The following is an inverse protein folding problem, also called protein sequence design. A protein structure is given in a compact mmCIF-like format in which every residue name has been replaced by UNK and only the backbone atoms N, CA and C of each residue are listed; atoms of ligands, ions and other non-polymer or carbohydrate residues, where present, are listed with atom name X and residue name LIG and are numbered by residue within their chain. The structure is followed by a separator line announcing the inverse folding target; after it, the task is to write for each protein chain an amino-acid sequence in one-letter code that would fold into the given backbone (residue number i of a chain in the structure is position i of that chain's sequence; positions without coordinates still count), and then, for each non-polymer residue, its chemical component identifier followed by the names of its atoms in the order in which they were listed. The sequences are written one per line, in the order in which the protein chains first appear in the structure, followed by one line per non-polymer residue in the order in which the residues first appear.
data_IF_716582721708
#
_entry.id   IF_716582721708
#
_cell.length_a   1.000
_cell.length_b   1.000
_cell.length_c   1.000
_cell.angle_alpha   90.00
_cell.angle_beta   90.00
_cell.angle_gamma   90.00
#
_symmetry.space_group_name_H-M   'P 1'
#
loop_
_entity.id
_entity.type
_entity.pdbx_description
1 polymer ?
#
# COMPACT_ATOMS: atom_id res chain seq x y z
N UNK A 1 22.40 13.73 4.48
CA UNK A 1 21.09 12.94 4.52
C UNK A 1 20.17 13.02 6.06
N UNK A 2 18.71 13.19 5.93
CA UNK A 2 17.98 12.74 7.34
C UNK A 2 16.89 11.60 6.39
N UNK A 3 15.84 10.90 7.52
CA UNK A 3 14.54 10.36 6.90
C UNK A 3 13.99 11.01 7.13
N UNK A 4 12.15 10.63 6.32
CA UNK A 4 11.70 11.68 6.89
C UNK A 4 10.28 10.40 6.54
N UNK A 5 9.31 10.30 7.64
CA UNK A 5 7.32 9.25 7.24
C UNK A 5 7.12 10.21 7.06
N UNK A 6 6.86 11.34 6.96
CA UNK A 6 5.87 12.65 6.17
C UNK A 6 6.23 12.72 5.01
N UNK A 7 6.15 11.46 4.06
CA UNK A 7 6.05 11.58 2.67
C UNK A 7 5.59 10.75 1.37
N UNK A 8 4.76 11.08 0.55
CA UNK A 8 3.87 10.89 -0.47
C UNK A 8 3.97 11.58 -1.80
N UNK A 9 3.55 10.43 -2.73
CA UNK A 9 2.95 10.82 -4.03
C UNK A 9 2.00 11.81 -4.12
N UNK A 10 2.17 13.21 -4.78
CA UNK A 10 0.31 13.62 -4.31
C UNK A 10 -0.18 14.42 -6.07
N UNK A 11 0.87 13.61 -7.46
CA UNK A 11 0.37 14.18 -8.21
C UNK A 11 1.55 13.28 -9.10
N UNK A 12 1.07 12.98 -10.36
CA UNK A 12 1.53 11.68 -11.45
C UNK A 12 2.42 12.62 -12.70
N UNK A 13 1.20 13.28 -12.89
CA UNK A 13 1.27 14.72 -14.21
C UNK A 13 1.43 16.14 -13.83
N UNK A 14 2.18 16.99 -13.78
CA UNK A 14 3.66 16.53 -13.02
C UNK A 14 3.70 15.47 -12.09
N UNK A 15 4.73 14.77 -11.82
CA UNK A 15 5.16 14.04 -10.93
C UNK A 15 5.26 14.79 -9.60
N UNK A 16 4.50 15.17 -8.76
CA UNK A 16 5.11 15.80 -7.70
C UNK A 16 5.00 14.97 -6.01
N UNK A 17 6.24 14.69 -5.39
CA UNK A 17 6.55 14.22 -4.08
C UNK A 17 6.48 15.49 -3.06
N UNK A 18 5.99 14.96 -1.61
CA UNK A 18 6.05 16.01 -0.89
C UNK A 18 6.60 15.10 0.25
N UNK A 19 7.36 15.97 1.01
CA UNK A 19 7.53 15.06 2.53
C UNK A 19 8.06 16.64 3.19
N UNK A 20 8.10 16.17 4.56
CA UNK A 20 7.90 17.42 5.64
C UNK A 20 8.31 17.15 7.16
N UNK A 21 9.77 18.35 6.75
CA UNK A 21 10.89 18.00 7.47
C UNK A 21 10.20 18.57 8.93
N UNK A 22 9.92 18.23 9.91
CA UNK A 22 9.08 19.01 11.17
C UNK A 22 10.21 19.80 12.04
N UNK A 23 9.61 21.44 12.58
CA UNK A 23 10.50 21.64 13.82
C UNK A 23 10.53 20.87 15.02
N UNK A 24 12.06 20.89 15.19
CA UNK A 24 11.97 19.99 16.82
C UNK A 24 11.34 20.81 17.89
N UNK A 25 10.60 19.51 18.78
CA UNK A 25 9.19 19.70 19.51
C UNK A 25 10.33 20.36 20.63
N UNK A 26 11.84 19.77 21.20
CA UNK A 26 12.60 20.23 22.18
C UNK A 26 13.20 21.84 22.36
N UNK A 27 13.13 22.23 21.00
CA UNK A 27 14.23 23.37 21.41
C UNK A 27 13.45 24.95 20.31
N UNK A 28 12.70 24.26 19.48
CA UNK A 28 11.48 24.66 17.76
C UNK A 28 12.93 25.30 16.92
N UNK A 29 13.67 24.79 16.65
CA UNK A 29 14.84 24.79 15.86
C UNK A 29 14.57 23.68 14.80
N UNK A 30 15.01 24.58 13.69
CA UNK A 30 14.41 24.04 12.03
C UNK A 30 15.85 22.39 11.97
N UNK A 31 15.43 21.78 11.37
CA UNK A 31 16.46 20.46 10.52
C UNK A 31 17.18 21.22 9.40
N UNK A 32 18.32 20.57 9.89
CA UNK A 32 19.67 21.12 8.42
C UNK A 32 19.21 20.87 6.93
N UNK A 33 18.05 19.64 6.71
CA UNK A 33 17.60 19.18 6.06
C UNK A 33 16.62 20.90 5.04
N UNK A 34 15.81 21.16 6.19
CA UNK A 34 14.98 22.59 5.72
C UNK A 34 15.72 23.37 5.53
N UNK A 35 17.26 23.81 6.20
CA UNK A 35 18.19 24.93 5.32
C UNK A 35 18.90 24.99 4.73
N UNK A 36 19.37 23.32 4.30
CA UNK A 36 19.79 23.18 3.12
C UNK A 36 18.84 23.39 1.69
N UNK A 37 17.67 22.91 1.97
CA UNK A 37 16.75 22.53 0.84
C UNK A 37 16.53 24.40 0.70
N UNK A 38 16.31 25.02 1.58
CA UNK A 38 15.95 26.48 1.45
C UNK A 38 17.32 27.75 0.69
N UNK A 39 18.46 26.93 0.91
CA UNK A 39 19.82 27.48 -0.18
C UNK A 39 19.58 26.76 -1.57
N UNK A 40 19.85 25.34 -1.65
CA UNK A 40 19.68 24.44 -2.43
C UNK A 40 18.55 23.78 -2.94
N UNK A 41 17.30 24.46 -3.64
CA UNK A 41 16.06 23.53 -4.37
C UNK A 41 16.27 22.57 -4.73
N UNK A 42 16.69 21.71 -4.44
CA UNK A 42 17.16 20.76 -5.08
C UNK A 42 17.42 19.25 -4.25
N UNK A 43 16.32 18.30 -4.29
CA UNK A 43 16.64 17.26 -3.56
C UNK A 43 17.06 16.28 -4.12
N UNK A 44 17.38 14.81 -3.23
CA UNK A 44 17.03 13.56 -3.72
C UNK A 44 16.45 13.10 -3.01
N UNK A 45 15.39 12.20 -3.39
CA UNK A 45 14.27 11.42 -2.41
C UNK A 45 14.88 9.99 -2.77
N UNK A 46 14.94 9.02 -1.51
CA UNK A 46 14.76 7.63 -1.58
C UNK A 46 14.00 6.96 -1.34
N UNK A 47 13.15 5.75 -1.64
CA UNK A 47 12.31 4.81 -1.00
C UNK A 47 13.44 3.86 -0.19
N UNK A 48 13.04 3.90 0.94
CA UNK A 48 13.74 2.96 1.93
C UNK A 48 13.78 1.38 1.68
N UNK A 49 13.88 0.75 1.66
CA UNK A 49 14.02 -1.07 1.73
C UNK A 49 14.50 -1.73 2.66
N UNK A 50 14.36 -2.57 3.49
CA UNK A 50 14.51 -3.74 4.62
C UNK A 50 16.28 -3.42 4.47
N UNK A 51 16.95 -3.43 3.38
CA UNK A 51 18.25 -4.14 3.43
C UNK A 51 19.35 -2.35 3.58
N UNK A 52 19.05 -1.98 3.89
CA UNK A 52 19.26 -0.05 4.07
C UNK A 52 18.94 0.39 5.46
N UNK A 53 17.84 -0.15 6.31
CA UNK A 53 17.09 0.33 7.43
C UNK A 53 17.64 0.59 8.11
N UNK A 54 18.64 0.02 8.75
CA UNK A 54 19.67 0.24 9.94
C UNK A 54 20.48 1.59 9.51
N UNK A 55 21.25 1.57 8.25
CA UNK A 55 22.06 2.73 7.82
C UNK A 55 20.85 3.76 7.89
N UNK A 56 20.09 4.00 7.24
CA UNK A 56 18.62 5.17 7.70
C UNK A 56 18.40 5.14 8.98
N UNK A 57 18.19 4.92 9.61
CA UNK A 57 18.26 4.90 10.84
C UNK A 57 19.42 5.58 11.66
N UNK A 58 20.87 5.11 11.18
CA UNK A 58 21.70 5.87 12.08
C UNK A 58 21.92 7.70 11.14
N UNK A 59 21.47 7.27 9.78
CA UNK A 59 21.44 8.63 9.30
C UNK A 59 20.39 9.88 10.17
N UNK A 60 19.59 9.39 10.66
CA UNK A 60 18.73 10.23 11.53
C UNK A 60 19.38 10.82 12.89
N UNK A 61 20.61 10.81 13.48
CA UNK A 61 21.59 11.13 14.39
C UNK A 61 21.47 12.68 14.20
N UNK A 62 20.91 13.33 15.06
CA UNK A 62 21.33 14.81 14.92
C UNK A 62 22.76 14.93 14.99
N UNK A 63 23.21 15.15 14.39
CA UNK A 63 25.07 15.29 13.89
C UNK A 63 25.09 16.91 13.56
N UNK A 64 26.52 17.63 14.41
CA UNK A 64 26.28 18.72 14.50
C UNK A 64 26.88 19.34 13.02
N UNK A 65 26.52 20.59 12.54
CA UNK A 65 26.74 20.97 11.33
C UNK A 65 27.91 20.96 10.63
N UNK A 66 27.72 20.32 9.47
CA UNK A 66 29.21 20.53 8.62
C UNK A 66 29.44 19.04 8.76
N UNK A 67 29.12 17.96 9.59
CA UNK A 67 28.73 16.45 9.67
C UNK A 67 28.29 15.91 8.43
N UNK A 68 29.07 14.77 7.28
CA UNK A 68 28.50 14.24 6.47
C UNK A 68 27.84 12.30 7.53
N UNK A 69 26.65 12.24 6.98
CA UNK A 69 25.89 11.62 7.29
C UNK A 69 25.89 10.11 6.09
N UNK A 70 26.53 10.58 5.23
CA UNK A 70 26.90 8.98 3.86
C UNK A 70 28.27 9.01 4.87
N UNK A 71 28.92 9.61 5.73
CA UNK A 71 30.40 9.16 5.92
C UNK A 71 29.70 7.65 7.53
N UNK A 72 29.20 8.68 8.15
CA UNK A 72 28.26 8.26 8.96
C UNK A 72 27.87 7.21 8.77
N UNK A 73 26.16 6.67 8.72
CA UNK A 73 25.99 5.84 8.01
C UNK A 73 26.20 4.92 6.98
N UNK A 74 27.75 5.18 6.29
CA UNK A 74 28.52 4.33 5.97
C UNK A 74 27.65 3.98 4.06
N UNK A 75 27.28 5.07 3.65
CA UNK A 75 26.38 4.94 2.45
C UNK A 75 27.24 5.57 1.38
N UNK A 76 27.33 4.87 0.07
CA UNK A 76 28.47 5.49 -1.08
C UNK A 76 27.75 5.91 -1.69
N UNK A 77 28.22 7.69 -1.99
CA UNK A 77 27.62 8.83 -2.93
C UNK A 77 27.81 8.34 -4.26
N UNK A 78 26.57 8.53 -5.01
CA UNK A 78 26.59 8.64 -6.64
C UNK A 78 26.31 9.85 -7.02
N UNK A 79 27.08 10.60 -7.94
CA UNK A 79 26.39 11.52 -8.87
C UNK A 79 24.85 11.57 -9.30
N UNK A 80 24.64 12.82 -8.81
CA UNK A 80 23.19 12.75 -9.88
C UNK A 80 23.37 13.00 -11.05
N UNK A 81 22.20 12.84 -12.14
CA UNK A 81 22.00 13.38 -13.24
C UNK A 81 21.96 14.80 -13.40
N UNK A 82 20.75 15.52 -12.82
CA UNK A 82 20.06 16.69 -13.42
C UNK A 82 20.01 17.95 -11.82
N UNK A 83 20.66 17.11 -10.48
CA UNK A 83 20.76 17.74 -9.62
C UNK A 83 21.90 17.84 -8.70
N UNK A 84 22.32 18.85 -8.06
CA UNK A 84 23.50 18.34 -7.03
C UNK A 84 23.68 17.46 -6.07
N UNK A 85 22.40 17.44 -5.43
CA UNK A 85 22.89 16.41 -4.20
C UNK A 85 22.95 15.02 -4.40
N UNK A 86 23.98 14.39 -4.11
CA UNK A 86 24.00 13.07 -4.50
C UNK A 86 23.31 12.17 -4.28
N UNK A 87 23.67 10.89 -4.91
CA UNK A 87 22.12 9.83 -5.09
C UNK A 87 23.40 8.34 -3.63
N UNK A 88 22.46 7.94 -2.95
CA UNK A 88 22.34 6.53 -2.73
C UNK A 88 22.79 5.25 -3.10
N UNK A 89 24.16 5.07 -3.39
CA UNK A 89 24.20 3.90 -3.94
C UNK A 89 23.17 2.70 -3.68
N UNK A 90 23.16 2.45 -2.71
CA UNK A 90 22.69 0.82 -2.38
C UNK A 90 20.95 1.49 -1.62
N UNK A 91 20.43 2.00 -2.63
CA UNK A 91 18.90 2.26 -2.74
C UNK A 91 18.52 1.86 -3.79
N UNK A 92 17.76 1.13 -4.07
CA UNK A 92 17.01 0.66 -5.11
C UNK A 92 16.20 1.57 -5.80
N UNK A 93 15.59 2.63 -5.33
CA UNK A 93 14.96 3.72 -6.22
C UNK A 93 15.33 4.90 -5.48
N UNK A 94 15.36 6.09 -6.50
CA UNK A 94 16.09 7.25 -6.09
C UNK A 94 15.11 8.42 -7.09
N UNK A 95 14.72 9.41 -6.81
CA UNK A 95 13.73 10.69 -7.40
C UNK A 95 14.86 11.50 -7.65
N UNK A 96 15.47 12.52 -8.13
CA UNK A 96 15.71 13.53 -8.05
C UNK A 96 14.78 14.42 -8.80
N UNK A 97 15.13 15.81 -7.88
CA UNK A 97 13.75 16.50 -8.06
C UNK A 97 14.43 17.86 -7.87
N UNK A 98 13.32 18.95 -8.48
CA UNK A 98 13.53 20.56 -7.87
C UNK A 98 12.59 20.59 -6.88
N UNK A 99 13.04 21.37 -6.27
CA UNK A 99 11.97 22.17 -5.25
C UNK A 99 11.09 23.40 -5.72
N UNK A 100 9.50 22.84 -5.80
CA UNK A 100 8.80 23.90 -6.08
C UNK A 100 8.46 24.80 -5.38
N UNK A 101 8.14 24.81 -4.16
CA UNK A 101 7.86 25.40 -2.95
C UNK A 101 7.87 24.68 -1.62
N UNK A 102 8.48 25.95 -0.38
CA UNK A 102 8.29 25.06 1.00
C UNK A 102 7.35 25.85 1.44
N UNK A 103 6.27 25.41 1.80
CA UNK A 103 5.15 26.01 2.67
C UNK A 103 5.28 25.35 4.20
N UNK A 104 5.75 26.27 4.83
CA UNK A 104 5.53 26.24 6.75
C UNK A 104 4.30 26.11 7.07
N UNK A 105 3.87 25.27 7.70
CA UNK A 105 2.57 24.75 8.53
C UNK A 105 2.21 25.21 9.70
N UNK A 106 3.26 25.86 10.51
CA UNK A 106 3.32 26.86 11.95
C UNK A 106 4.37 27.25 12.24
N UNK A 107 4.39 28.14 13.01
CA UNK A 107 5.94 28.36 14.17
C UNK A 107 6.46 27.56 15.35
N UNK A 108 5.43 26.24 15.85
CA UNK A 108 5.86 26.08 17.42
C UNK A 108 6.50 24.55 16.73
N UNK A 109 7.33 23.95 17.84
CA UNK A 109 7.82 22.91 17.86
C UNK A 109 7.27 21.63 17.46
N UNK A 110 7.14 20.95 16.31
CA UNK A 110 6.55 19.83 15.82
C UNK A 110 5.66 20.50 14.49
N UNK A 111 5.79 21.41 14.45
CA UNK A 111 4.87 22.27 12.97
C UNK A 111 5.67 21.75 11.73
N UNK A 112 5.04 20.94 10.54
CA UNK A 112 5.83 20.52 9.37
C UNK A 112 6.33 22.14 8.70
N UNK A 113 7.17 21.86 7.88
CA UNK A 113 7.02 22.37 6.28
C UNK A 113 7.03 21.39 5.54
N UNK A 114 6.00 21.50 4.63
CA UNK A 114 6.04 20.90 3.23
C UNK A 114 7.58 21.48 2.27
N UNK A 115 7.99 20.29 2.02
CA UNK A 115 8.84 20.65 0.69
C UNK A 115 8.01 19.64 -0.36
N UNK A 116 7.96 20.60 -1.26
CA UNK A 116 7.03 20.42 -2.66
C UNK A 116 7.76 19.85 -3.73
N UNK A 117 7.92 18.95 -4.41
CA UNK A 117 8.85 18.77 -5.17
C UNK A 117 8.72 18.18 -6.76
N UNK A 118 8.98 18.47 -7.61
CA UNK A 118 8.80 18.12 -9.01
C UNK A 118 10.07 16.98 -8.98
N UNK A 119 9.48 15.94 -9.57
CA UNK A 119 10.64 14.83 -10.39
C UNK A 119 10.95 14.88 -11.60
N UNK A 120 12.45 14.85 -11.79
CA UNK A 120 13.21 15.17 -12.91
C UNK A 120 13.78 14.48 -13.56
N UNK A 121 14.08 13.19 -12.59
CA UNK A 121 14.94 11.82 -13.01
C UNK A 121 14.38 10.81 -12.01
N UNK A 122 13.90 10.03 -12.23
CA UNK A 122 13.92 8.25 -11.57
C UNK A 122 14.33 7.32 -11.98
N UNK A 123 15.41 6.72 -10.79
CA UNK A 123 16.34 6.19 -11.22
C UNK A 123 16.10 4.62 -10.42
N UNK A 124 16.00 3.53 -11.30
CA UNK A 124 15.21 2.29 -10.26
C UNK A 124 16.41 1.11 -11.17
N UNK A 125 16.72 0.23 -9.62
CA UNK A 125 17.23 -0.75 -9.78
C UNK A 125 16.70 -1.63 -10.75
N UNK A 126 17.67 -2.40 -11.70
CA UNK A 126 17.00 -3.79 -12.80
C UNK A 126 16.53 -4.83 -11.88
N UNK A 127 17.52 -4.95 -10.34
CA UNK A 127 16.88 -5.90 -9.46
C UNK A 127 15.85 -5.96 -9.07
N UNK A 128 15.21 -4.80 -8.55
CA UNK A 128 13.54 -4.79 -8.45
C UNK A 128 12.54 -5.13 -9.52
N UNK A 129 12.94 -4.66 -10.74
CA UNK A 129 11.80 -5.26 -11.61
C UNK A 129 11.36 -6.40 -11.65
N UNK A 130 10.38 -6.47 -12.10
CA UNK A 130 9.81 -7.89 -12.52
C UNK A 130 9.91 -7.97 -14.82
N UNK A 131 9.43 -9.04 -15.27
CA UNK A 131 9.52 -9.22 -16.53
C UNK A 131 9.23 -7.88 -17.58
N UNK A 132 8.08 -7.61 -16.90
CA UNK A 132 7.53 -6.37 -17.93
C UNK A 132 8.45 -5.06 -17.33
N UNK A 133 9.33 -5.18 -16.99
CA UNK A 133 9.87 -3.80 -16.35
C UNK A 133 9.37 -2.93 -15.40
N UNK A 134 8.27 -3.36 -14.63
CA UNK A 134 7.50 -2.57 -13.44
C UNK A 134 7.90 -3.46 -12.34
N UNK A 135 8.18 -2.31 -11.45
CA UNK A 135 8.78 -2.28 -9.49
C UNK A 135 7.81 -3.89 -9.52
N UNK A 136 8.71 -4.81 -8.77
CA UNK A 136 7.94 -5.67 -8.14
C UNK A 136 8.20 -5.44 -6.62
N UNK A 137 6.46 -5.02 -6.01
CA UNK A 137 6.70 -4.85 -4.50
C UNK A 137 7.19 -5.68 -3.30
N UNK A 138 7.36 -6.89 -3.84
CA UNK A 138 8.43 -8.28 -3.31
C UNK A 138 9.68 -8.10 -3.42
N UNK A 139 10.38 -8.02 -4.40
CA UNK A 139 11.77 -7.60 -4.83
C UNK A 139 12.10 -5.92 -4.12
N UNK A 140 11.21 -4.97 -4.31
CA UNK A 140 11.69 -3.86 -3.88
C UNK A 140 11.90 -3.85 -1.97
N UNK A 141 11.26 -4.88 -1.64
CA UNK A 141 11.27 -4.80 -0.22
C UNK A 141 10.60 -3.69 0.91
N UNK A 142 10.24 -2.70 0.90
CA UNK A 142 10.12 -1.38 1.01
C UNK A 142 9.91 -1.61 2.96
N UNK A 143 9.63 -0.64 3.32
CA UNK A 143 10.06 -0.49 4.81
C UNK A 143 8.54 0.89 5.28
N UNK A 144 7.68 1.17 6.02
CA UNK A 144 7.20 1.84 6.43
C UNK A 144 7.42 2.34 7.80
N UNK A 145 7.44 3.52 8.49
CA UNK A 145 7.70 3.95 9.96
C UNK A 145 6.19 4.06 10.50
N UNK A 146 6.06 3.34 11.40
CA UNK A 146 4.18 2.98 12.34
C UNK A 146 4.82 3.98 13.45
N UNK A 147 5.39 4.58 13.63
CA UNK A 147 5.74 5.54 15.28
C UNK A 147 6.78 5.05 16.08
N UNK A 148 7.00 5.63 17.33
CA UNK A 148 8.14 4.71 18.05
C UNK A 148 9.11 4.43 17.50
N UNK A 149 9.41 3.62 17.45
CA UNK A 149 10.49 2.44 17.35
C UNK A 149 10.32 1.18 16.44
N UNK A 150 8.98 1.10 15.51
CA UNK A 150 7.73 0.23 15.11
C UNK A 150 8.50 0.25 13.90
N UNK A 151 8.28 -0.30 13.04
CA UNK A 151 8.62 -0.31 11.63
C UNK A 151 7.73 -1.56 10.75
N UNK A 152 6.71 -1.49 10.09
CA UNK A 152 6.15 -2.71 8.44
C UNK A 152 7.30 -2.90 7.53
N UNK A 153 7.50 -4.20 7.07
CA UNK A 153 8.06 -4.54 6.17
C UNK A 153 6.91 -5.26 5.03
N UNK A 154 7.29 -4.61 4.12
CA UNK A 154 6.26 -5.25 2.70
C UNK A 154 6.57 -6.14 1.76
N UNK A 155 6.82 -7.67 2.86
CA UNK A 155 7.21 -8.63 1.89
C UNK A 155 6.25 -10.09 2.94
N UNK A 156 6.51 -11.12 2.38
CA UNK A 156 5.50 -12.55 2.43
C UNK A 156 4.03 -11.79 2.54
N UNK A 157 3.71 -12.45 3.77
CA UNK A 157 2.21 -12.48 3.50
C UNK A 157 1.52 -11.23 4.24
N UNK A 158 2.54 -9.69 4.13
CA UNK A 158 1.87 -8.59 4.73
C UNK A 158 1.99 -7.91 3.09
N UNK A 159 2.28 -8.75 1.98
CA UNK A 159 1.93 -8.33 1.03
C UNK A 159 0.57 -9.09 0.28
N UNK A 160 -0.61 -8.55 -0.23
CA UNK A 160 -1.99 -8.57 -0.62
C UNK A 160 -2.02 -8.20 -1.76
N UNK A 161 -2.85 -8.84 -2.92
CA UNK A 161 -3.40 -8.10 -4.04
C UNK A 161 -4.93 -8.10 -3.68
N UNK A 162 -5.81 -7.19 -3.96
CA UNK A 162 -6.87 -6.42 -4.07
C UNK A 162 -6.93 -5.91 -5.82
N UNK A 163 -8.19 -6.81 -6.50
CA UNK A 163 -8.31 -6.09 -7.96
C UNK A 163 -9.29 -4.80 -7.77
N UNK A 164 -9.05 -4.22 -8.77
CA UNK A 164 -9.21 -3.13 -8.70
C UNK A 164 -10.41 -2.86 -9.69
N UNK A 165 -11.68 -2.25 -9.28
CA UNK A 165 -12.79 -2.17 -10.32
C UNK A 165 -12.95 -1.26 -11.18
N UNK A 166 -11.66 -0.52 -12.01
CA UNK A 166 -11.40 0.22 -12.71
C UNK A 166 -12.16 0.34 -13.78
N UNK A 167 -12.68 -0.44 -14.56
CA UNK A 167 -13.79 -0.32 -15.59
C UNK A 167 -15.29 -1.18 -15.30
N UNK A 168 -15.17 -2.12 -14.71
CA UNK A 168 -16.20 -2.82 -13.64
C UNK A 168 -17.22 -1.74 -13.00
N UNK A 169 -18.58 -2.48 -13.07
CA UNK A 169 -19.61 -1.60 -12.10
C UNK A 169 -20.08 -2.66 -11.42
N UNK A 170 -19.21 -2.88 -10.20
CA UNK A 170 -19.94 -4.37 -9.38
C UNK A 170 -21.18 -3.97 -9.24
N UNK A 171 -22.31 -4.77 -9.29
CA UNK A 171 -23.72 -4.77 -8.55
C UNK A 171 -23.61 -4.44 -6.44
N UNK A 172 -22.17 -3.94 -6.04
CA UNK A 172 -22.67 -3.70 -4.90
C UNK A 172 -23.30 -4.28 -3.67
N UNK A 173 -23.07 -4.12 -2.57
CA UNK A 173 -24.03 -4.76 -1.46
C UNK A 173 -24.99 -4.64 -1.29
N UNK A 174 -25.47 -3.39 -1.88
CA UNK A 174 -27.09 -3.03 -1.60
C UNK A 174 -27.89 -3.92 -2.25
N UNK A 175 -27.00 -4.34 -3.70
CA UNK A 175 -27.71 -5.02 -4.82
C UNK A 175 -28.31 -6.72 -4.17
N UNK A 176 -27.46 -6.84 -3.20
CA UNK A 176 -27.51 -8.08 -3.05
C UNK A 176 -28.77 -8.93 -2.46
N UNK A 177 -29.20 -10.25 -2.63
CA UNK A 177 -30.07 -10.47 -1.64
C UNK A 177 -30.01 -10.57 -0.46
N UNK A 178 -31.03 -10.05 0.57
CA UNK A 178 -31.36 -9.93 1.85
C UNK A 178 -30.45 -10.30 2.86
N UNK A 179 -30.56 -11.78 2.56
CA UNK A 179 -30.15 -13.04 3.28
C UNK A 179 -28.53 -13.29 3.13
N UNK A 180 -27.70 -12.92 2.24
CA UNK A 180 -26.58 -12.50 1.72
C UNK A 180 -25.97 -11.60 2.57
N UNK A 181 -26.53 -10.25 2.38
CA UNK A 181 -26.31 -9.28 2.79
C UNK A 181 -26.12 -8.77 4.39
N UNK A 182 -27.05 -9.75 4.62
CA UNK A 182 -27.95 -10.19 6.38
C UNK A 182 -27.03 -11.01 7.42
N UNK A 183 -25.73 -11.40 6.31
CA UNK A 183 -25.36 -12.89 7.02
C UNK A 183 -24.66 -12.36 8.00
N UNK A 184 -24.33 -13.17 9.22
CA UNK A 184 -24.17 -13.37 10.43
C UNK A 184 -22.56 -14.26 10.36
N UNK A 185 -21.98 -14.52 9.31
CA UNK A 185 -20.99 -15.59 8.94
C UNK A 185 -20.14 -14.94 7.99
N UNK A 186 -20.60 -13.90 7.32
CA UNK A 186 -19.99 -12.92 6.00
C UNK A 186 -19.33 -11.96 6.27
N UNK A 187 -18.00 -11.95 6.14
CA UNK A 187 -17.51 -10.39 6.81
C UNK A 187 -17.96 -9.96 5.58
N UNK A 188 -17.65 -8.11 6.20
CA UNK A 188 -17.67 -6.86 5.60
C UNK A 188 -16.56 -6.81 4.17
N UNK A 189 -15.53 -7.55 4.32
CA UNK A 189 -14.46 -7.90 2.89
C UNK A 189 -14.97 -9.10 2.17
N UNK A 190 -15.68 -10.27 2.67
CA UNK A 190 -16.64 -10.72 1.70
C UNK A 190 -17.75 -10.22 0.66
N UNK A 191 -18.30 -9.49 2.10
CA UNK A 191 -19.66 -8.82 1.23
C UNK A 191 -18.81 -7.79 -0.15
N UNK A 192 -18.14 -7.09 0.32
CA UNK A 192 -17.07 -6.18 -0.68
C UNK A 192 -16.28 -6.83 -1.60
N UNK A 193 -15.92 -8.11 -1.31
CA UNK A 193 -15.56 -8.98 -3.07
C UNK A 193 -17.04 -9.41 -3.66
N UNK A 194 -18.00 -10.20 -2.91
CA UNK A 194 -19.14 -10.72 -3.83
C UNK A 194 -19.71 -9.46 -4.36
N UNK A 195 -19.47 -7.90 -4.39
CA UNK A 195 -20.16 -7.01 -4.61
C UNK A 195 -18.91 -6.32 -5.92
N UNK A 196 -18.38 -7.27 -6.35
CA UNK A 196 -17.73 -6.47 -7.26
C UNK A 196 -17.82 -7.14 -8.52
N UNK A 197 -18.79 -8.34 -8.69
CA UNK A 197 -19.12 -8.47 -10.04
C UNK A 197 -19.56 -7.80 -10.65
N UNK A 198 -20.14 -7.66 -11.88
CA UNK A 198 -20.63 -6.88 -12.88
C UNK A 198 -22.36 -7.92 -13.02
N UNK A 199 -22.95 -8.94 -12.61
CA UNK A 199 -23.57 -9.86 -13.10
C UNK A 199 -23.42 -10.90 -12.05
N UNK A 200 -24.68 -11.21 -12.00
CA UNK A 200 -24.56 -12.62 -10.80
C UNK A 200 -24.87 -13.70 -12.05
N UNK A 201 -24.21 -14.75 -11.58
CA UNK A 201 -24.80 -16.15 -11.76
C UNK A 201 -26.34 -15.87 -12.60
N UNK A 202 -26.45 -16.79 -13.98
CA UNK A 202 -27.50 -17.10 -14.41
C UNK A 202 -28.42 -17.93 -13.59
N UNK A 203 -29.28 -18.43 -14.20
CA UNK A 203 -30.37 -19.14 -13.25
C UNK A 203 -30.31 -20.92 -13.74
N UNK A 204 -29.78 -20.87 -15.08
CA UNK A 204 -29.22 -21.89 -15.54
C UNK A 204 -27.73 -22.73 -15.03
N UNK A 205 -27.02 -21.83 -14.43
CA UNK A 205 -25.88 -22.20 -13.73
C UNK A 205 -26.38 -22.38 -12.32
N UNK A 206 -27.12 -21.60 -11.59
CA UNK A 206 -27.50 -21.73 -10.49
C UNK A 206 -27.88 -23.47 -9.99
N UNK A 207 -28.89 -23.68 -11.51
CA UNK A 207 -29.55 -25.03 -11.04
C UNK A 207 -28.72 -26.49 -11.44
N UNK A 208 -27.86 -25.67 -12.40
CA UNK A 208 -26.14 -27.05 -12.79
C UNK A 208 -25.99 -26.88 -11.92
N UNK A 209 -25.48 -26.45 -10.98
CA UNK A 209 -24.63 -26.18 -9.97
C UNK A 209 -25.13 -27.18 -8.67
N UNK A 210 -26.19 -26.99 -8.36
CA UNK A 210 -27.45 -27.26 -7.77
C UNK A 210 -27.33 -28.45 -7.72
N UNK A 211 -26.92 -29.35 -8.89
CA UNK A 211 -27.44 -31.09 -8.89
C UNK A 211 -26.20 -31.28 -9.00
N UNK A 212 -25.01 -30.94 -8.21
CA UNK A 212 -23.58 -31.49 -8.03
C UNK A 212 -24.02 -32.17 -6.54
N UNK A 213 -23.28 -32.86 -6.52
CA UNK A 213 -23.16 -33.72 -5.24
C UNK A 213 -23.38 -33.47 -3.40
N UNK A 214 -22.11 -31.83 -3.80
CA UNK A 214 -21.92 -31.68 -2.65
C UNK A 214 -23.09 -30.60 -2.03
N UNK A 215 -24.00 -30.39 -3.21
CA UNK A 215 -25.05 -29.47 -2.43
C UNK A 215 -26.54 -30.03 -2.12
N UNK A 216 -26.60 -31.43 -3.14
CA UNK A 216 -27.48 -32.62 -3.06
C UNK A 216 -27.32 -33.33 -1.38
N UNK A 217 -25.74 -33.25 -1.08
CA UNK A 217 -26.12 -33.75 0.28
C UNK A 217 -26.14 -32.99 1.42
N UNK A 218 -26.15 -31.56 1.05
CA UNK A 218 -26.11 -30.45 2.34
C UNK A 218 -27.38 -30.60 2.21
N UNK A 219 -28.56 -30.38 1.00
CA UNK A 219 -30.05 -30.63 1.54
C UNK A 219 -30.76 -31.49 2.53
N UNK A 220 -29.84 -32.54 1.64
CA UNK A 220 -30.62 -33.76 2.51
C UNK A 220 -30.69 -34.06 3.55
N UNK A 221 -28.92 -33.63 3.86
CA UNK A 221 -28.95 -33.16 5.27
C UNK A 221 -29.51 -32.72 6.58
N UNK A 222 -29.66 -31.02 5.61
CA UNK A 222 -30.56 -30.05 6.71
C UNK A 222 -31.92 -30.10 5.87
N UNK A 223 -32.55 -30.86 5.29
CA UNK A 223 -33.84 -30.86 4.07
C UNK A 223 -34.95 -30.77 5.55
N UNK A 224 -34.89 -30.45 7.22
CA UNK A 224 -35.87 -29.68 7.98
C UNK A 224 -34.92 -28.74 8.86
N UNK A 225 -34.50 -28.04 8.07
CA UNK A 225 -33.36 -27.11 9.11
C UNK A 225 -32.91 -25.93 8.24
N UNK A 226 -33.65 -25.29 7.92
CA UNK A 226 -33.51 -24.29 6.42
C UNK A 226 -32.48 -23.52 6.86
N UNK A 227 -32.52 -22.87 8.47
CA UNK A 227 -31.59 -22.17 9.04
C UNK A 227 -30.13 -22.52 8.87
N UNK A 228 -29.76 -23.92 9.70
CA UNK A 228 -28.43 -24.61 9.41
C UNK A 228 -28.13 -24.83 8.15
N UNK A 229 -29.39 -25.00 7.29
CA UNK A 229 -28.73 -24.99 5.69
C UNK A 229 -27.99 -24.11 5.11
N UNK A 230 -28.80 -22.77 5.51
CA UNK A 230 -28.55 -21.06 4.86
C UNK A 230 -27.01 -21.05 5.59
N UNK A 231 -26.75 -21.02 6.59
CA UNK A 231 -25.40 -21.27 7.80
C UNK A 231 -24.21 -21.88 6.55
N UNK A 232 -24.54 -23.44 6.47
CA UNK A 232 -23.39 -24.15 5.85
C UNK A 232 -23.04 -23.40 4.54
N UNK A 233 -24.11 -23.00 3.89
CA UNK A 233 -24.01 -22.43 2.33
C UNK A 233 -23.46 -20.96 2.65
N UNK A 234 -23.55 -20.21 3.72
CA UNK A 234 -22.66 -19.17 4.04
C UNK A 234 -21.26 -19.66 4.15
N UNK A 235 -20.93 -20.90 5.36
CA UNK A 235 -19.74 -21.39 5.34
C UNK A 235 -18.72 -22.13 4.07
N UNK A 236 -19.36 -22.75 3.43
CA UNK A 236 -18.95 -23.03 2.09
C UNK A 236 -18.58 -22.12 1.34
N UNK A 237 -19.66 -21.09 1.44
CA UNK A 237 -19.17 -20.16 0.06
C UNK A 237 -17.75 -19.13 1.11
N UNK A 238 -18.04 -19.34 2.01
CA UNK A 238 -16.46 -18.31 2.63
C UNK A 238 -15.62 -18.84 2.27
N UNK A 239 -15.20 -20.29 2.19
CA UNK A 239 -14.37 -21.01 2.05
C UNK A 239 -13.74 -20.84 0.43
N UNK A 240 -14.77 -20.71 -0.82
CA UNK A 240 -14.47 -20.16 -1.85
C UNK A 240 -14.13 -19.09 -2.09
N UNK A 241 -14.58 -17.78 -1.22
CA UNK A 241 -13.70 -16.58 -1.59
C UNK A 241 -12.10 -16.48 -0.76
N UNK A 242 -12.12 -17.40 0.15
CA UNK A 242 -10.90 -17.61 0.93
C UNK A 242 -9.92 -18.05 -0.14
N UNK A 243 -10.82 -19.53 -0.82
CA UNK A 243 -9.78 -19.41 -2.39
C UNK A 243 -9.61 -18.59 -3.20
N UNK A 244 -10.56 -17.43 -3.37
CA UNK A 244 -9.94 -16.28 -4.49
C UNK A 244 -11.23 -16.76 -5.33
N UNK A 245 -12.07 -17.54 -5.20
CA UNK A 245 -13.22 -18.34 -6.11
C UNK A 245 -14.59 -17.67 -5.67
N UNK A 246 -14.99 -16.16 -6.41
CA UNK A 246 -15.95 -15.48 -6.00
C UNK A 246 -17.31 -16.19 -7.06
N UNK A 247 -16.87 -16.52 -7.96
CA UNK A 247 -17.94 -17.18 -8.99
C UNK A 247 -18.83 -18.40 -8.42
N UNK A 248 -18.05 -19.07 -7.73
CA UNK A 248 -18.27 -20.48 -6.94
C UNK A 248 -19.08 -20.23 -5.41
N UNK A 249 -18.46 -18.58 -5.13
CA UNK A 249 -19.01 -18.50 -3.61
C UNK A 249 -20.58 -17.86 -4.16
N UNK A 250 -20.12 -17.29 -5.32
CA UNK A 250 -22.27 -16.68 -5.34
C UNK A 250 -22.97 -18.01 -6.05
N UNK A 251 -22.38 -19.12 -6.90
CA UNK A 251 -23.20 -20.19 -7.07
C UNK A 251 -23.92 -20.89 -5.89
N UNK A 252 -22.78 -20.95 -4.56
CA UNK A 252 -23.33 -21.71 -3.67
C UNK A 252 -24.09 -20.82 -2.99
N UNK A 253 -24.27 -19.49 -2.49
CA UNK A 253 -24.95 -18.33 -1.98
C UNK A 253 -26.59 -18.31 -2.49
N UNK A 254 -26.84 -18.43 -3.96
CA UNK A 254 -27.84 -18.78 -4.87
C UNK A 254 -29.20 -19.56 -4.70
N UNK A 255 -27.80 -20.51 -3.97
CA UNK A 255 -28.77 -22.36 -3.43
C UNK A 255 -29.85 -22.06 -2.56
N UNK A 256 -31.09 -21.39 -3.30
CA UNK A 256 -32.15 -21.18 -1.78
C UNK A 256 -32.79 -23.03 -1.65
N UNK A 257 -33.03 -22.60 -0.46
CA UNK A 257 -33.88 -23.69 0.62
C UNK A 257 -35.42 -24.10 -0.51
#
# INVERSE_FOLDING_TARGET
LSPFSFFNLFSTNPAILIFSPSRRVRDNTTKHTLENVLEVPEVVIHVVHFGIVEQMSLASTEYGKGVNEFDKAGFTQVKSNEVKPPRIKEAHVAFECKVNEVKSLGDSGGAGNLVICEVLVAHVNEAVLDEMGVIDPRKLDAVARLGGNWYSRASGSSLFQIPKPLRTLGIGIDQMPADVRNSTILSGNNLGRLGNVEVLPSQEEIETFGQGSEIQEMRLRFKYDLDSLQDHLHLLAKEALDENDVERAWLILLQKS
#
